data_IF_785313793625
#
_entry.id   IF_785313793625
#
_cell.length_a   1.000
_cell.length_b   1.000
_cell.length_c   1.000
_cell.angle_alpha   90.00
_cell.angle_beta   90.00
_cell.angle_gamma   90.00
#
_symmetry.space_group_name_H-M   'P 1'
#
loop_
_entity.id
_entity.type
_entity.pdbx_description
1 polymer ?
#
# COMPACT_ATOMS: atom_id res chain seq x y z
N UNK A 1 -42.68 38.94 -48.38
CA UNK A 1 -43.05 39.55 -47.76
C UNK A 1 -41.85 39.25 -46.53
N UNK A 2 -41.55 40.21 -45.49
CA UNK A 2 -40.78 40.61 -44.57
C UNK A 2 -40.85 40.53 -43.05
N UNK A 3 -40.00 40.67 -42.57
CA UNK A 3 -40.12 41.14 -40.79
C UNK A 3 -40.13 39.57 -39.83
N UNK A 4 -39.70 39.87 -38.66
CA UNK A 4 -38.77 40.33 -38.05
C UNK A 4 -38.80 40.09 -36.69
N UNK A 5 -37.27 40.38 -35.67
CA UNK A 5 -37.67 40.48 -34.33
C UNK A 5 -37.64 39.80 -33.21
N UNK A 6 -37.26 39.64 -31.88
CA UNK A 6 -36.21 40.23 -31.69
C UNK A 6 -35.71 39.54 -29.98
N UNK A 7 -34.60 39.51 -29.46
CA UNK A 7 -33.81 39.31 -27.91
C UNK A 7 -35.00 39.79 -26.45
N UNK A 8 -34.76 38.39 -26.11
CA UNK A 8 -34.79 39.06 -24.65
C UNK A 8 -34.05 37.99 -23.96
N UNK A 9 -32.77 37.96 -23.05
CA UNK A 9 -32.08 37.42 -22.05
C UNK A 9 -32.79 38.11 -20.44
N UNK A 10 -33.35 37.22 -19.56
CA UNK A 10 -33.48 37.84 -18.22
C UNK A 10 -32.63 36.81 -17.73
N UNK A 11 -31.95 37.47 -16.47
CA UNK A 11 -31.44 36.89 -14.93
C UNK A 11 -32.44 36.46 -14.22
N UNK A 12 -32.20 34.92 -13.78
CA UNK A 12 -33.07 34.53 -12.34
C UNK A 12 -32.27 33.98 -11.25
N UNK A 13 -32.37 34.85 -10.00
CA UNK A 13 -31.21 35.05 -9.01
C UNK A 13 -31.23 33.37 -8.21
N UNK A 14 -29.73 32.94 -8.11
CA UNK A 14 -29.38 32.09 -6.75
C UNK A 14 -30.37 32.03 -5.79
N UNK A 15 -31.18 30.91 -5.24
CA UNK A 15 -31.79 30.95 -4.17
C UNK A 15 -31.15 29.77 -3.48
N UNK A 16 -29.99 30.43 -2.57
CA UNK A 16 -29.38 29.54 -1.72
C UNK A 16 -30.19 28.19 -0.46
N UNK A 17 -31.14 27.29 -0.79
CA UNK A 17 -31.95 26.53 0.10
C UNK A 17 -31.23 26.59 1.46
N UNK A 18 -31.88 26.95 2.60
CA UNK A 18 -31.66 26.98 3.92
C UNK A 18 -31.08 25.59 5.06
N UNK A 19 -30.30 25.22 5.86
CA UNK A 19 -29.81 24.35 6.00
C UNK A 19 -30.96 23.13 7.19
N UNK A 20 -31.37 22.14 7.23
CA UNK A 20 -31.99 21.26 7.69
C UNK A 20 -31.90 21.82 9.05
N UNK A 21 -33.19 21.66 9.84
CA UNK A 21 -33.32 22.10 11.04
C UNK A 21 -33.06 20.82 11.57
N UNK A 22 -32.06 20.69 13.21
CA UNK A 22 -32.24 20.13 14.02
C UNK A 22 -33.11 19.78 14.78
N UNK A 23 -33.80 18.26 14.12
CA UNK A 23 -34.48 17.58 14.57
C UNK A 23 -34.02 17.16 16.14
N UNK A 24 -34.89 17.11 17.13
CA UNK A 24 -35.09 16.84 18.35
C UNK A 24 -35.15 15.05 18.52
N UNK A 25 -34.17 14.44 19.15
CA UNK A 25 -34.64 13.30 19.55
C UNK A 25 -35.70 12.97 20.49
N UNK A 26 -36.95 12.47 20.63
CA UNK A 26 -37.79 12.43 21.54
C UNK A 26 -37.78 10.58 21.54
N UNK A 27 -37.61 10.81 23.31
CA UNK A 27 -37.55 9.83 24.03
C UNK A 27 -37.67 8.45 23.50
N UNK A 28 -35.62 7.79 24.19
CA UNK A 28 -35.97 6.21 23.88
C UNK A 28 -34.60 5.43 24.32
N UNK A 29 -34.20 6.47 25.97
CA UNK A 29 -32.43 6.06 26.51
C UNK A 29 -33.39 4.98 27.08
N UNK A 30 -33.15 3.96 26.81
CA UNK A 30 -32.80 2.69 27.26
C UNK A 30 -31.11 2.66 27.85
N UNK A 31 -30.66 2.94 29.63
CA UNK A 31 -29.33 2.94 29.41
C UNK A 31 -28.73 2.49 29.15
N UNK A 32 -27.82 2.46 28.32
CA UNK A 32 -27.09 2.02 27.52
C UNK A 32 -25.93 1.60 28.45
N UNK A 33 -26.03 0.45 29.33
CA UNK A 33 -24.94 0.12 30.62
C UNK A 33 -23.33 0.17 29.85
N UNK A 34 -22.88 1.31 30.72
CA UNK A 34 -21.92 1.36 30.11
C UNK A 34 -20.67 0.24 29.70
N UNK A 35 -20.73 0.03 28.61
CA UNK A 35 -20.25 -1.11 28.00
C UNK A 35 -18.51 -1.36 28.46
N UNK A 36 -17.74 -1.56 28.92
CA UNK A 36 -16.16 -2.04 29.26
C UNK A 36 -15.53 -1.30 28.08
N UNK A 37 -15.16 -0.86 28.11
CA UNK A 37 -13.83 -0.48 26.80
C UNK A 37 -13.27 -1.43 26.47
N UNK A 38 -13.28 -1.17 24.59
CA UNK A 38 -12.49 -2.81 24.51
C UNK A 38 -11.00 -2.80 24.62
N UNK A 39 -9.93 -3.09 25.31
CA UNK A 39 -9.11 -3.40 24.93
C UNK A 39 -7.96 -4.54 24.67
N UNK A 40 -6.76 -4.58 24.12
CA UNK A 40 -5.82 -5.09 23.66
C UNK A 40 -5.32 -6.42 25.10
N UNK A 41 -5.61 -7.54 24.60
CA UNK A 41 -4.90 -8.53 25.84
C UNK A 41 -3.96 -9.38 25.10
N UNK A 42 -3.07 -10.00 25.98
CA UNK A 42 -2.42 -11.33 25.46
C UNK A 42 -3.17 -12.82 26.03
N UNK A 43 -3.64 -13.13 24.70
CA UNK A 43 -3.80 -14.48 25.08
C UNK A 43 -2.56 -15.94 25.31
N UNK A 44 -3.31 -15.90 27.20
CA UNK A 44 -1.80 -16.96 27.71
C UNK A 44 -1.38 -18.09 27.25
N UNK A 45 -2.32 -18.62 26.72
CA UNK A 45 -2.48 -20.03 26.44
C UNK A 45 -1.72 -20.02 24.66
N UNK A 46 -2.20 -19.23 23.95
CA UNK A 46 -1.70 -18.64 22.27
C UNK A 46 -0.17 -18.16 23.17
N UNK A 47 -0.08 -17.67 23.50
CA UNK A 47 1.54 -16.81 23.57
C UNK A 47 2.60 -17.67 24.54
N UNK A 48 2.17 -19.05 25.77
CA UNK A 48 2.54 -19.80 26.10
C UNK A 48 2.99 -20.98 25.05
N UNK A 49 2.25 -21.57 24.28
CA UNK A 49 2.58 -22.83 23.17
C UNK A 49 3.29 -22.03 22.36
N UNK A 50 2.93 -20.90 21.66
CA UNK A 50 4.05 -20.42 20.92
C UNK A 50 5.52 -20.43 21.69
N UNK A 51 5.59 -19.81 22.29
CA UNK A 51 7.40 -19.45 23.37
C UNK A 51 7.87 -20.68 23.41
N UNK A 52 6.76 -21.54 23.99
CA UNK A 52 7.36 -23.47 24.41
C UNK A 52 8.22 -23.91 23.16
N UNK A 53 7.13 -23.83 21.98
CA UNK A 53 7.48 -24.28 20.72
C UNK A 53 8.59 -24.32 19.70
N UNK A 54 8.68 -22.26 20.02
CA UNK A 54 9.80 -21.59 19.88
C UNK A 54 10.99 -21.57 20.35
N UNK A 55 10.75 -21.89 21.28
CA UNK A 55 12.33 -21.99 22.34
C UNK A 55 12.63 -23.64 22.34
N UNK A 56 11.85 -24.64 22.11
CA UNK A 56 12.14 -26.38 21.51
C UNK A 56 12.89 -26.41 20.71
N UNK A 57 12.57 -25.55 19.25
CA UNK A 57 12.96 -25.25 18.45
C UNK A 57 14.13 -25.04 17.88
N UNK A 58 14.27 -23.44 18.68
CA UNK A 58 15.74 -23.36 19.03
C UNK A 58 17.22 -23.97 19.88
N UNK A 59 16.68 -24.79 20.96
CA UNK A 59 17.40 -25.49 21.56
C UNK A 59 16.98 -26.97 21.36
N UNK A 60 16.51 -27.50 20.50
CA UNK A 60 16.79 -29.32 19.77
C UNK A 60 18.26 -29.20 19.40
N UNK A 61 18.93 -28.08 18.10
CA UNK A 61 19.86 -28.64 17.23
C UNK A 61 21.50 -28.42 18.36
N UNK A 62 20.83 -27.42 19.41
CA UNK A 62 22.14 -27.22 20.61
C UNK A 62 22.49 -28.50 21.76
N UNK A 63 21.25 -29.18 22.19
CA UNK A 63 20.77 -29.82 23.13
C UNK A 63 20.98 -31.35 22.04
N UNK A 64 21.30 -31.59 21.03
CA UNK A 64 21.43 -32.72 19.85
C UNK A 64 20.19 -33.71 20.11
N UNK A 65 19.21 -32.71 20.08
CA UNK A 65 17.69 -33.31 20.13
C UNK A 65 17.07 -33.44 18.78
N UNK A 66 17.68 -32.25 17.62
CA UNK A 66 16.93 -32.53 16.38
C UNK A 66 17.79 -33.43 15.47
N UNK A 67 16.96 -34.40 14.53
CA UNK A 67 16.77 -35.62 14.14
C UNK A 67 17.95 -34.90 12.44
N UNK A 68 18.75 -35.68 11.74
CA UNK A 68 19.07 -35.56 10.60
C UNK A 68 18.02 -34.93 9.60
N UNK A 69 18.51 -34.50 8.74
CA UNK A 69 17.94 -33.27 7.79
C UNK A 69 17.98 -34.14 6.79
N UNK A 70 17.15 -34.82 6.06
CA UNK A 70 16.96 -35.42 4.97
C UNK A 70 16.28 -34.47 4.06
N UNK A 71 16.87 -34.56 2.59
CA UNK A 71 16.69 -33.48 1.32
C UNK A 71 15.09 -34.07 1.31
N UNK A 72 14.64 -35.14 1.10
CA UNK A 72 12.92 -35.28 0.84
C UNK A 72 12.29 -34.48 2.39
N UNK A 73 12.47 -34.50 3.12
CA UNK A 73 12.01 -34.20 4.71
C UNK A 73 12.07 -32.93 4.02
N UNK A 74 12.86 -32.48 3.94
CA UNK A 74 13.26 -30.21 3.76
C UNK A 74 12.42 -29.94 2.91
N UNK A 75 12.60 -30.39 2.04
CA UNK A 75 11.70 -30.47 0.33
C UNK A 75 10.02 -30.61 0.55
N UNK A 76 9.78 -31.53 1.71
CA UNK A 76 8.02 -32.09 2.12
C UNK A 76 7.87 -30.57 3.01
N UNK A 77 9.04 -30.13 4.15
CA UNK A 77 8.76 -28.80 5.03
C UNK A 77 8.35 -27.72 4.32
N UNK A 78 9.21 -27.74 3.25
CA UNK A 78 8.58 -26.22 2.09
C UNK A 78 7.33 -26.29 1.33
N UNK A 79 6.81 -27.81 0.89
CA UNK A 79 5.40 -28.27 0.85
C UNK A 79 4.13 -27.65 1.44
N UNK A 80 4.53 -28.57 2.62
CA UNK A 80 3.60 -28.19 3.59
C UNK A 80 4.01 -26.33 4.13
N UNK A 81 4.57 -25.74 4.06
CA UNK A 81 5.07 -24.42 4.42
C UNK A 81 3.89 -23.56 3.35
N UNK A 82 3.91 -24.00 1.79
CA UNK A 82 3.16 -23.70 1.14
C UNK A 82 1.58 -23.85 1.09
N UNK A 83 1.28 -25.33 1.55
CA UNK A 83 0.07 -25.45 2.32
C UNK A 83 -0.42 -24.73 3.33
N UNK A 84 0.25 -24.99 3.84
CA UNK A 84 -0.09 -23.57 5.53
C UNK A 84 -0.43 -22.18 4.83
N UNK A 85 0.14 -21.92 4.06
CA UNK A 85 0.03 -20.70 3.53
C UNK A 85 -1.25 -20.07 2.72
N UNK A 86 -1.76 -21.17 2.13
CA UNK A 86 -2.46 -21.58 1.12
C UNK A 86 -3.48 -21.82 1.97
N UNK A 87 -3.83 -22.50 3.04
CA UNK A 87 -4.95 -22.73 4.39
C UNK A 87 -4.76 -20.93 5.18
N UNK A 88 -4.14 -20.75 5.50
CA UNK A 88 -4.19 -19.17 5.94
C UNK A 88 -4.85 -18.44 5.24
N UNK A 89 -4.44 -17.82 4.09
CA UNK A 89 -4.77 -16.51 3.13
C UNK A 89 -6.07 -16.90 2.16
N UNK A 90 -5.98 -18.33 1.96
CA UNK A 90 -7.37 -18.55 0.86
C UNK A 90 -8.36 -18.92 1.73
N UNK A 91 -8.33 -19.80 2.72
CA UNK A 91 -9.02 -20.47 3.88
C UNK A 91 -9.36 -19.07 4.79
N UNK A 92 -8.27 -18.65 5.70
CA UNK A 92 -9.03 -17.79 7.05
C UNK A 92 -8.81 -16.25 6.49
N UNK A 93 -7.77 -15.79 5.59
CA UNK A 93 -8.33 -14.76 5.32
C UNK A 93 -9.39 -14.51 4.06
N UNK A 94 -8.62 -15.04 3.09
CA UNK A 94 -9.57 -14.35 2.01
C UNK A 94 -11.09 -14.94 1.94
N UNK A 95 -11.34 -16.29 2.04
CA UNK A 95 -12.60 -16.99 2.48
C UNK A 95 -13.64 -16.79 3.74
N UNK A 96 -12.65 -16.58 4.72
CA UNK A 96 -13.47 -16.42 6.00
C UNK A 96 -13.59 -15.29 6.80
N UNK A 97 -12.74 -14.57 6.76
CA UNK A 97 -12.45 -13.13 6.71
C UNK A 97 -12.75 -11.54 6.01
N UNK A 98 -12.79 -12.20 4.56
CA UNK A 98 -12.98 -11.11 3.56
C UNK A 98 -14.49 -11.43 2.98
N UNK A 99 -14.50 -12.80 3.28
CA UNK A 99 -16.01 -13.23 2.13
C UNK A 99 -15.61 -12.79 0.96
N UNK A 100 -14.72 -12.76 -0.12
CA UNK A 100 -14.14 -12.46 -1.48
C UNK A 100 -14.17 -13.59 -2.21
N UNK A 101 -13.84 -14.89 -1.71
CA UNK A 101 -13.94 -15.98 -2.22
C UNK A 101 -14.68 -16.99 -1.62
N UNK A 102 -15.68 -17.96 -2.48
CA UNK A 102 -16.52 -19.02 -1.99
C UNK A 102 -15.87 -20.58 -2.78
N UNK A 103 -15.70 -21.69 -2.12
CA UNK A 103 -15.61 -22.66 -2.75
C UNK A 103 -16.96 -23.75 -2.48
N UNK A 104 -16.67 -24.57 -3.83
CA UNK A 104 -17.73 -25.20 -4.19
C UNK A 104 -18.31 -26.49 -3.83
N UNK A 105 -16.83 -27.33 -2.98
CA UNK A 105 -17.05 -27.97 -2.61
C UNK A 105 -16.30 -28.52 -1.06
N UNK A 106 -16.97 -29.09 -0.09
CA UNK A 106 -16.96 -29.14 1.04
C UNK A 106 -15.55 -29.79 1.69
N UNK A 107 -15.29 -30.70 0.65
CA UNK A 107 -13.50 -31.17 0.17
C UNK A 107 -12.59 -30.32 0.42
N UNK A 108 -12.72 -29.10 -0.20
CA UNK A 108 -11.55 -28.24 -0.84
C UNK A 108 -12.08 -27.21 1.00
N UNK A 109 -13.02 -26.95 1.24
CA UNK A 109 -13.19 -26.41 1.77
C UNK A 109 -12.60 -26.42 3.46
N UNK A 110 -12.84 -28.06 3.75
CA UNK A 110 -11.70 -28.95 4.66
C UNK A 110 -10.74 -28.39 4.87
N UNK A 111 -10.26 -28.68 3.78
CA UNK A 111 -8.71 -28.59 3.16
C UNK A 111 -7.94 -27.28 3.72
N UNK A 112 -8.85 -26.72 3.34
CA UNK A 112 -8.39 -24.70 3.38
C UNK A 112 -8.31 -24.48 4.87
N UNK A 113 -9.37 -24.89 5.70
CA UNK A 113 -9.42 -24.68 7.16
C UNK A 113 -8.42 -25.67 8.00
N UNK A 114 -8.28 -27.20 7.59
CA UNK A 114 -7.43 -27.67 8.10
C UNK A 114 -5.65 -27.66 7.70
N UNK A 115 -5.18 -27.05 6.88
CA UNK A 115 -4.20 -26.23 6.54
C UNK A 115 -4.20 -25.36 7.14
N UNK A 116 -5.29 -23.95 7.24
CA UNK A 116 -5.25 -23.12 8.33
C UNK A 116 -4.93 -23.59 9.34
N UNK A 117 -5.35 -24.53 10.33
CA UNK A 117 -5.41 -25.29 11.69
C UNK A 117 -3.89 -25.77 11.61
N UNK A 118 -3.34 -26.35 10.80
CA UNK A 118 -2.02 -26.30 10.97
C UNK A 118 -0.84 -25.00 11.29
N UNK A 119 -1.05 -24.52 11.07
CA UNK A 119 -0.37 -23.21 11.42
C UNK A 119 -0.67 -22.51 12.96
N UNK A 120 -1.20 -23.55 13.34
CA UNK A 120 -1.51 -23.42 15.48
C UNK A 120 -1.94 -22.17 16.03
N UNK A 121 -0.70 -21.45 16.15
CA UNK A 121 -0.56 -19.91 16.99
C UNK A 121 -1.65 -19.43 16.42
N UNK A 122 -2.13 -19.38 15.10
CA UNK A 122 -2.80 -18.36 15.04
C UNK A 122 -4.62 -18.18 15.38
N UNK A 123 -4.48 -19.62 15.81
CA UNK A 123 -5.92 -20.01 16.23
C UNK A 123 -7.01 -20.63 15.25
N UNK A 124 -8.81 -20.99 16.14
CA UNK A 124 -9.46 -21.05 14.95
C UNK A 124 -9.93 -20.16 13.91
N UNK A 125 -10.59 -20.25 12.78
CA UNK A 125 -10.57 -19.85 11.85
C UNK A 125 -11.84 -18.59 12.23
N UNK A 126 -12.53 -19.12 13.02
CA UNK A 126 -13.51 -17.97 13.36
C UNK A 126 -12.93 -16.85 14.34
N UNK A 127 -12.17 -17.31 15.04
CA UNK A 127 -10.90 -16.22 16.23
C UNK A 127 -10.25 -15.64 15.37
N UNK A 128 -9.30 -15.90 13.99
CA UNK A 128 -8.55 -15.25 13.28
C UNK A 128 -9.46 -14.35 12.52
N UNK A 129 -10.39 -14.66 11.93
CA UNK A 129 -11.34 -13.67 11.22
C UNK A 129 -12.13 -12.52 12.02
N UNK A 130 -12.54 -13.03 13.28
CA UNK A 130 -13.07 -11.66 14.25
C UNK A 130 -11.74 -10.74 14.42
N UNK A 131 -10.35 -11.33 14.70
CA UNK A 131 -9.44 -10.37 15.35
C UNK A 131 -8.98 -9.64 13.93
N UNK A 132 -9.10 -10.19 12.60
CA UNK A 132 -8.51 -9.19 11.67
C UNK A 132 -9.88 -8.82 11.08
N UNK A 133 -11.19 -9.35 11.41
CA UNK A 133 -12.06 -8.02 10.80
C UNK A 133 -12.08 -6.59 12.11
N UNK A 134 -11.48 -7.35 12.91
CA UNK A 134 -11.55 -5.93 14.17
C UNK A 134 -10.00 -4.71 13.50
N UNK A 135 -9.08 -5.53 13.30
CA UNK A 135 -8.03 -5.03 12.71
C UNK A 135 -8.44 -3.89 11.17
N UNK A 136 -9.38 -4.70 10.28
CA UNK A 136 -9.84 -3.57 9.16
C UNK A 136 -10.77 -2.51 10.05
N UNK A 137 -11.60 -2.65 10.86
CA UNK A 137 -12.61 -2.08 11.07
C UNK A 137 -11.98 -0.52 12.26
N UNK A 138 -10.85 -0.97 12.89
CA UNK A 138 -9.95 -0.12 13.70
C UNK A 138 -8.79 0.03 13.59
N UNK A 139 -8.28 0.01 12.12
CA UNK A 139 -6.52 -0.09 11.78
C UNK A 139 -5.98 1.19 12.85
N UNK A 140 -4.73 1.14 13.45
CA UNK A 140 -4.14 1.66 13.87
C UNK A 140 -4.69 2.56 14.82
N UNK A 141 -5.72 2.29 15.43
CA UNK A 141 -6.45 2.62 17.09
C UNK A 141 -5.94 1.57 18.06
N UNK A 142 -6.03 1.56 19.69
CA UNK A 142 -5.84 0.97 20.70
C UNK A 142 -7.56 -0.66 20.48
N UNK A 143 -8.09 -0.33 19.86
CA UNK A 143 -8.66 -1.21 19.53
C UNK A 143 -8.36 -2.20 18.63
N UNK A 144 -7.03 -2.19 17.61
CA UNK A 144 -6.35 -2.45 16.28
C UNK A 144 -5.73 -3.91 17.01
N UNK A 145 -5.76 -4.75 17.43
CA UNK A 145 -4.96 -6.32 17.66
C UNK A 145 -3.62 -6.04 17.00
N UNK A 146 -3.48 -5.54 16.15
CA UNK A 146 -2.23 -5.68 14.99
C UNK A 146 -1.63 -4.00 15.16
N UNK A 147 -2.17 -3.07 16.12
CA UNK A 147 -1.76 -1.32 16.02
C UNK A 147 -0.30 -1.46 15.68
N UNK A 148 0.38 -0.57 14.71
CA UNK A 148 1.29 -0.64 14.14
C UNK A 148 1.83 1.13 14.59
N UNK A 149 1.34 1.87 14.94
CA UNK A 149 1.09 3.26 15.51
C UNK A 149 1.82 3.04 17.10
N UNK A 150 1.08 1.70 17.94
CA UNK A 150 1.72 1.18 19.10
C UNK A 150 3.30 0.14 19.03
N UNK A 151 3.79 0.54 18.17
CA UNK A 151 5.13 0.07 17.83
C UNK A 151 5.42 -1.57 17.14
N UNK A 152 6.33 -1.52 16.41
CA UNK A 152 6.40 -2.90 16.00
C UNK A 152 6.48 -4.10 16.62
N UNK A 153 7.14 -4.17 17.93
CA UNK A 153 6.95 -5.52 18.75
C UNK A 153 5.52 -5.50 18.88
N UNK A 154 4.99 -4.46 19.22
CA UNK A 154 3.51 -4.50 19.56
C UNK A 154 2.57 -5.31 18.31
N UNK A 155 2.82 -5.22 16.88
CA UNK A 155 2.34 -5.11 15.76
C UNK A 155 2.63 -6.67 15.48
N UNK A 156 4.10 -6.80 15.67
CA UNK A 156 4.93 -8.17 14.87
C UNK A 156 4.88 -9.11 15.47
N UNK A 157 4.21 -9.32 17.26
CA UNK A 157 4.82 -10.45 18.37
C UNK A 157 3.45 -10.25 18.90
N UNK A 158 3.52 -9.26 20.01
CA UNK A 158 2.16 -9.35 20.83
C UNK A 158 0.84 -9.38 19.92
N UNK A 159 0.27 -8.71 18.77
CA UNK A 159 -0.60 -8.57 18.71
C UNK A 159 -1.15 -9.71 18.06
N UNK A 160 -0.64 -10.58 16.85
CA UNK A 160 -1.07 -12.28 16.50
C UNK A 160 -1.47 -12.76 18.14
N UNK A 161 -0.43 -12.55 19.01
CA UNK A 161 -0.29 -13.50 20.24
C UNK A 161 -1.35 -12.86 21.39
N UNK A 162 -2.20 -11.60 20.86
CA UNK A 162 -3.40 -11.44 21.71
C UNK A 162 -4.92 -11.00 20.86
N UNK A 163 -5.68 -10.16 21.45
CA UNK A 163 -6.94 -9.85 20.99
C UNK A 163 -7.44 -8.89 21.85
N UNK A 164 -8.29 -8.12 21.73
CA UNK A 164 -8.95 -7.12 21.73
C UNK A 164 -10.47 -7.73 22.57
N UNK A 165 -10.66 -7.38 23.58
CA UNK A 165 -11.80 -7.93 24.55
C UNK A 165 -12.55 -6.46 24.96
N UNK A 166 -13.91 -6.74 25.19
CA UNK A 166 -14.85 -7.14 24.32
C UNK A 166 -14.16 -6.93 22.79
N UNK A 167 -14.64 -7.81 22.06
CA UNK A 167 -14.71 -7.25 20.48
C UNK A 167 -15.73 -6.35 20.09
N UNK A 168 -15.16 -5.23 19.61
CA UNK A 168 -15.86 -4.35 19.18
C UNK A 168 -17.42 -3.93 18.56
N UNK A 169 -18.47 -3.74 18.96
CA UNK A 169 -19.99 -3.91 18.39
C UNK A 169 -20.34 -3.72 16.99
N UNK A 170 -19.51 -3.32 16.50
CA UNK A 170 -19.62 -2.68 15.00
C UNK A 170 -18.82 -4.20 14.37
N UNK A 171 -18.33 -4.80 14.98
CA UNK A 171 -17.42 -5.51 14.31
C UNK A 171 -18.30 -7.31 13.98
N UNK A 172 -18.47 -7.92 13.39
CA UNK A 172 -19.63 -9.43 13.61
C UNK A 172 -18.68 -10.02 12.94
N UNK A 173 -19.17 -11.68 13.39
CA UNK A 173 -18.98 -13.13 12.79
C UNK A 173 -19.63 -14.14 12.55
N UNK A 174 -20.95 -13.51 13.01
CA UNK A 174 -22.24 -14.19 12.79
C UNK A 174 -22.66 -14.95 11.51
N UNK A 175 -22.19 -14.58 10.31
CA UNK A 175 -22.03 -15.59 8.75
C UNK A 175 -20.98 -16.49 9.38
N UNK A 176 -19.93 -16.88 9.94
CA UNK A 176 -19.21 -17.79 10.48
C UNK A 176 -19.70 -18.63 11.48
N UNK A 177 -20.78 -18.26 12.10
CA UNK A 177 -21.12 -19.13 13.85
C UNK A 177 -21.99 -20.11 12.86
N UNK A 178 -22.81 -19.26 12.22
CA UNK A 178 -23.91 -20.67 11.23
C UNK A 178 -23.20 -21.75 10.42
N UNK A 179 -22.03 -21.28 9.89
CA UNK A 179 -21.30 -22.22 9.00
C UNK A 179 -20.71 -23.49 9.67
N UNK A 180 -21.39 -24.90 9.19
CA UNK A 180 -21.13 -26.03 9.74
C UNK A 180 -20.08 -26.16 9.86
N UNK A 181 -18.81 -26.29 8.94
CA UNK A 181 -17.25 -26.44 8.63
C UNK A 181 -16.60 -26.18 9.31
N UNK A 182 -17.07 -24.10 9.48
CA UNK A 182 -16.57 -23.61 10.50
C UNK A 182 -16.11 -23.95 11.86
N UNK A 183 -18.11 -24.37 12.23
CA UNK A 183 -18.07 -24.62 13.68
C UNK A 183 -17.38 -25.99 13.71
N UNK A 184 -17.58 -27.12 12.70
CA UNK A 184 -16.51 -28.44 13.09
C UNK A 184 -14.67 -28.29 13.40
N UNK A 185 -14.90 -27.49 12.31
CA UNK A 185 -13.30 -26.80 12.39
C UNK A 185 -12.73 -26.19 13.98
N UNK A 186 -13.62 -25.11 14.62
CA UNK A 186 -13.25 -24.48 16.12
C UNK A 186 -13.51 -26.05 16.78
N UNK A 187 -14.62 -27.18 16.84
CA UNK A 187 -14.64 -27.89 17.53
C UNK A 187 -13.62 -28.94 17.70
N UNK A 188 -12.94 -29.29 16.77
CA UNK A 188 -11.74 -29.81 16.37
C UNK A 188 -10.59 -29.38 16.33
N UNK A 189 -10.40 -28.28 16.51
CA UNK A 189 -8.94 -27.24 16.48
C UNK A 189 -8.06 -28.33 16.79
N UNK A 190 -8.02 -28.37 17.96
CA UNK A 190 -6.28 -29.06 19.03
C UNK A 190 -6.21 -30.19 17.57
N UNK A 191 -7.26 -30.87 17.08
CA UNK A 191 -7.26 -32.03 16.43
C UNK A 191 -6.76 -31.82 15.47
N UNK A 192 -7.33 -31.28 14.39
CA UNK A 192 -6.94 -30.62 13.32
C UNK A 192 -5.54 -29.95 12.95
N UNK A 193 -5.37 -28.86 13.87
CA UNK A 193 -4.02 -28.48 14.46
C UNK A 193 -2.68 -29.58 14.36
N UNK A 194 -2.87 -30.77 15.02
CA UNK A 194 -2.13 -31.72 15.37
C UNK A 194 -2.32 -32.70 13.94
N UNK A 195 -3.22 -32.84 13.77
CA UNK A 195 -3.13 -33.88 11.89
C UNK A 195 -2.60 -33.58 11.15
N UNK A 196 -2.79 -31.75 10.64
CA UNK A 196 -2.81 -31.30 9.87
C UNK A 196 -0.96 -30.96 9.43
N UNK A 197 -1.24 -30.32 10.92
CA UNK A 197 0.59 -29.44 11.35
C UNK A 197 1.65 -30.77 11.79
N UNK A 198 1.04 -31.48 12.14
CA UNK A 198 2.75 -32.37 12.74
C UNK A 198 2.49 -34.15 12.26
N UNK A 199 1.02 -34.94 12.24
CA UNK A 199 0.87 -36.16 12.12
C UNK A 199 1.35 -36.45 10.52
N UNK A 200 0.64 -35.55 9.78
CA UNK A 200 0.28 -35.62 8.27
C UNK A 200 1.71 -35.58 7.38
N UNK A 201 2.68 -34.72 7.96
CA UNK A 201 3.94 -34.33 7.28
C UNK A 201 5.18 -35.38 7.97
N UNK A 202 4.81 -35.79 9.58
CA UNK A 202 5.36 -37.31 9.83
C UNK A 202 5.47 -38.94 9.34
N UNK A 203 4.27 -38.79 8.84
CA UNK A 203 3.10 -40.30 8.12
C UNK A 203 3.74 -39.74 6.90
N UNK A 204 3.78 -38.43 6.61
CA UNK A 204 4.73 -38.77 4.66
C UNK A 204 5.70 -38.98 5.06
N UNK A 205 6.22 -38.75 5.44
CA UNK A 205 8.09 -38.57 5.50
C UNK A 205 8.41 -40.65 6.34
N UNK A 206 7.36 -41.13 6.90
CA UNK A 206 7.64 -42.65 7.28
C UNK A 206 7.75 -43.22 6.31
N UNK A 207 7.30 -42.70 4.95
CA UNK A 207 7.11 -43.48 3.59
C UNK A 207 8.49 -43.58 3.34
N UNK A 208 9.54 -42.72 3.45
CA UNK A 208 10.92 -42.56 2.77
C UNK A 208 11.82 -42.91 4.21
N UNK A 209 11.36 -43.58 5.45
CA UNK A 209 11.89 -43.53 6.73
C UNK A 209 12.36 -42.47 7.39
N UNK A 210 11.48 -41.59 7.55
CA UNK A 210 11.74 -40.58 8.46
C UNK A 210 11.11 -39.88 9.39
N UNK A 211 10.23 -40.36 9.78
CA UNK A 211 9.30 -40.18 10.76
C UNK A 211 9.34 -39.29 11.81
N UNK A 212 10.23 -38.99 12.19
CA UNK A 212 10.75 -38.43 13.32
C UNK A 212 11.48 -36.76 12.60
N UNK A 213 12.48 -36.61 11.31
CA UNK A 213 12.64 -35.98 10.80
C UNK A 213 10.89 -34.40 10.27
N UNK A 214 10.13 -35.97 9.77
CA UNK A 214 8.66 -35.32 9.43
C UNK A 214 8.32 -34.51 10.16
N UNK A 215 7.93 -34.66 11.44
CA UNK A 215 7.21 -34.48 13.08
C UNK A 215 8.19 -33.00 12.98
N UNK A 216 9.38 -33.20 13.38
CA UNK A 216 9.95 -31.91 13.42
C UNK A 216 10.27 -30.89 12.46
N UNK A 217 11.19 -31.37 11.19
CA UNK A 217 11.52 -30.12 10.58
C UNK A 217 9.63 -29.64 9.35
N UNK A 218 8.91 -30.44 8.78
CA UNK A 218 7.67 -30.38 8.31
C UNK A 218 6.88 -29.91 9.30
N UNK A 219 6.78 -30.42 10.25
CA UNK A 219 5.89 -29.85 11.27
C UNK A 219 5.74 -28.82 11.99
N UNK A 220 6.68 -29.26 12.98
CA UNK A 220 7.29 -27.98 14.66
C UNK A 220 8.09 -26.82 14.09
N UNK A 221 8.99 -27.16 13.49
CA UNK A 221 10.21 -26.03 12.38
C UNK A 221 9.41 -25.13 11.64
N UNK A 222 8.34 -26.14 10.51
CA UNK A 222 7.73 -25.15 9.04
C UNK A 222 6.61 -23.96 10.15
N UNK A 223 6.20 -24.84 11.63
CA UNK A 223 5.01 -24.05 12.18
C UNK A 223 5.50 -22.72 12.78
N UNK A 224 6.80 -22.71 13.51
CA UNK A 224 7.41 -21.60 14.44
C UNK A 224 7.71 -20.59 13.15
N UNK A 225 8.65 -21.03 11.60
CA UNK A 225 8.61 -20.26 10.70
C UNK A 225 7.65 -19.57 10.18
N UNK A 226 6.42 -20.45 10.08
CA UNK A 226 5.08 -19.89 8.95
C UNK A 226 4.49 -18.51 10.12
N UNK A 227 4.67 -18.56 11.20
CA UNK A 227 4.11 -17.36 12.56
C UNK A 227 5.23 -16.37 12.22
N UNK A 228 6.55 -16.69 12.81
CA UNK A 228 7.31 -15.90 12.42
C UNK A 228 7.38 -14.50 10.84
N UNK A 229 7.38 -15.26 10.24
CA UNK A 229 7.30 -15.29 8.83
C UNK A 229 6.11 -14.27 8.33
N UNK A 230 4.91 -14.59 8.96
CA UNK A 230 3.62 -13.97 8.85
C UNK A 230 3.75 -13.19 9.36
N UNK A 231 4.08 -13.06 10.67
CA UNK A 231 3.70 -11.76 12.17
C UNK A 231 4.61 -10.61 11.42
N UNK A 232 5.77 -10.73 11.20
CA UNK A 232 6.91 -10.07 10.40
C UNK A 232 6.64 -9.32 9.34
N UNK A 233 6.41 -10.59 8.16
CA UNK A 233 6.22 -9.41 6.66
C UNK A 233 5.08 -8.28 7.18
N UNK A 234 3.77 -8.97 7.60
CA UNK A 234 2.47 -8.06 7.75
C UNK A 234 2.75 -6.97 8.48
N UNK A 235 3.39 -7.24 9.91
CA UNK A 235 4.08 -5.97 10.65
C UNK A 235 4.84 -4.89 9.63
N UNK A 236 5.92 -5.65 9.48
CA UNK A 236 7.09 -4.81 8.28
C UNK A 236 6.18 -3.59 6.85
N UNK A 237 5.05 -4.73 6.32
CA UNK A 237 4.14 -3.83 5.39
C UNK A 237 3.07 -2.86 6.20
N UNK A 238 3.22 -2.77 7.25
CA UNK A 238 1.99 -1.89 8.46
C UNK A 238 2.82 -0.47 8.69
N UNK A 239 4.39 -0.67 8.49
CA UNK A 239 4.87 0.13 9.40
C UNK A 239 5.95 0.82 7.96
N UNK A 240 6.34 -0.06 7.30
CA UNK A 240 7.51 0.52 6.13
C UNK A 240 6.98 0.38 4.75
N UNK A 241 7.03 0.79 3.72
CA UNK A 241 7.12 0.16 2.54
C UNK A 241 6.91 1.48 1.03
N UNK A 242 6.32 0.95 -0.18
CA UNK A 242 5.78 2.10 -1.21
C UNK A 242 4.65 3.01 -0.47
N UNK A 243 4.72 4.11 -1.75
CA UNK A 243 4.04 5.08 -1.66
C UNK A 243 2.26 4.63 -1.72
N UNK A 244 1.33 5.16 -0.19
CA UNK A 244 0.25 4.68 -0.37
C UNK A 244 -1.00 5.44 -1.17
N UNK A 245 -1.06 4.66 -2.41
CA UNK A 245 -1.68 4.93 -3.71
C UNK A 245 -2.91 4.93 -3.46
N UNK A 246 -3.81 3.86 -2.63
CA UNK A 246 -4.93 4.16 -2.32
C UNK A 246 -5.72 4.20 -1.00
N UNK A 247 -4.99 5.35 -0.39
CA UNK A 247 -5.21 5.64 1.36
C UNK A 247 -3.99 5.93 2.10
N UNK A 248 -3.99 7.20 2.86
CA UNK A 248 -3.51 7.15 4.47
C UNK A 248 -3.31 6.11 5.24
N UNK A 249 -4.15 5.45 5.65
CA UNK A 249 -4.45 4.58 6.75
C UNK A 249 -4.25 3.29 6.55
N UNK A 250 -4.11 3.22 5.54
CA UNK A 250 -4.48 1.53 4.92
C UNK A 250 -2.88 0.70 5.13
N UNK A 251 -1.88 0.77 5.94
CA UNK A 251 -0.58 0.49 5.59
C UNK A 251 -0.05 1.12 4.46
N UNK A 252 1.04 0.19 3.89
CA UNK A 252 1.67 0.12 2.66
C UNK A 252 2.15 -1.02 1.73
N UNK A 253 1.90 -0.88 0.49
CA UNK A 253 2.50 -2.36 -0.28
C UNK A 253 3.68 -2.03 -0.09
N UNK A 254 4.44 -3.28 0.48
CA UNK A 254 6.01 -4.13 0.38
C UNK A 254 6.16 -5.34 -0.31
N UNK A 255 7.16 -5.04 -1.35
CA UNK A 255 7.34 -6.29 -2.37
C UNK A 255 8.17 -7.46 -1.46
N UNK A 256 8.97 -7.24 0.23
CA UNK A 256 9.47 -8.33 0.30
C UNK A 256 8.90 -8.92 1.20
N UNK A 257 8.18 -7.97 1.78
CA UNK A 257 7.11 -8.55 3.17
C UNK A 257 6.26 -9.75 2.05
N UNK A 258 5.87 -9.51 0.56
CA UNK A 258 4.71 -9.62 -0.59
C UNK A 258 5.64 -11.64 -0.65
N UNK A 259 7.14 -11.36 -1.25
CA UNK A 259 7.40 -12.44 -1.60
C UNK A 259 7.52 -13.65 -0.41
N UNK A 260 7.29 -13.04 0.85
CA UNK A 260 7.76 -13.70 2.15
C UNK A 260 6.63 -14.30 2.14
N UNK A 261 5.24 -14.11 2.00
CA UNK A 261 4.01 -14.11 2.47
C UNK A 261 3.35 -14.50 0.76
N UNK A 262 4.58 -14.74 0.08
CA UNK A 262 3.66 -15.13 -1.47
C UNK A 262 1.95 -14.45 -2.09
N UNK A 263 2.40 -13.25 -1.52
CA UNK A 263 1.27 -12.25 -2.77
C UNK A 263 0.63 -11.28 -1.56
N UNK A 264 0.57 -11.38 -0.31
CA UNK A 264 -0.27 -10.95 0.76
C UNK A 264 0.03 -9.37 1.57
N UNK A 265 1.26 -9.16 0.78
CA UNK A 265 1.12 -7.42 1.75
C UNK A 265 1.81 -6.46 0.33
N UNK A 266 0.55 -6.69 -0.41
CA UNK A 266 0.54 -5.08 -1.34
C UNK A 266 -0.77 -4.57 -0.14
N UNK A 267 -0.72 -4.84 1.17
CA UNK A 267 -1.26 -4.11 2.26
C UNK A 267 -2.32 -2.88 1.96
N UNK A 268 -1.92 -1.60 1.42
CA UNK A 268 -2.25 -0.47 0.79
C UNK A 268 -3.67 -0.46 0.00
N UNK A 269 -3.44 -1.60 -1.02
CA UNK A 269 -4.50 -2.05 -1.91
C UNK A 269 -5.42 -2.80 -0.80
N UNK A 270 -4.94 -3.60 -0.11
CA UNK A 270 -5.68 -4.77 0.55
C UNK A 270 -6.62 -4.02 1.71
N UNK A 271 -6.43 -3.14 2.37
CA UNK A 271 -7.00 -2.27 3.30
C UNK A 271 -8.12 -1.62 2.81
N UNK A 272 -7.80 -1.35 1.23
CA UNK A 272 -8.70 -0.03 0.59
C UNK A 272 -9.69 -0.95 0.18
N UNK A 273 -9.37 -2.15 -0.03
CA UNK A 273 -10.69 -3.25 -1.15
C UNK A 273 -10.54 -4.48 -0.81
N UNK A 274 -11.12 -4.40 0.75
CA UNK A 274 -11.06 -5.35 1.43
C UNK A 274 -11.88 -6.86 0.69
N UNK A 275 -12.89 -6.23 -0.01
CA UNK A 275 -13.83 -7.24 -0.99
C UNK A 275 -13.25 -7.31 -2.01
N UNK A 276 -12.33 -7.34 -2.84
CA UNK A 276 -11.10 -7.93 -3.53
C UNK A 276 -10.85 -8.97 -3.43
N UNK A 277 -10.67 -9.81 -3.67
CA UNK A 277 -10.06 -11.58 -3.87
C UNK A 277 -8.37 -11.14 -4.06
N UNK A 278 -8.30 -10.23 -4.70
CA UNK A 278 -6.90 -10.12 -4.80
C UNK A 278 -6.24 -9.28 -3.67
N UNK A 279 -4.98 -9.33 -3.11
CA UNK A 279 -3.93 -8.54 -2.31
C UNK A 279 -3.36 -7.51 -3.05
N UNK A 280 -2.49 -7.70 -4.26
CA UNK A 280 -2.43 -6.58 -5.34
C UNK A 280 -2.78 -6.90 -6.70
N UNK A 281 -3.35 -5.79 -7.27
CA UNK A 281 -3.72 -5.87 -8.08
C UNK A 281 -3.10 -4.74 -9.36
N UNK A 282 -1.84 -4.43 -8.95
CA UNK A 282 -1.33 -3.27 -9.81
C UNK A 282 -0.84 -3.99 -10.58
N UNK A 283 -0.32 -3.94 -11.83
CA UNK A 283 0.97 -4.29 -12.92
C UNK A 283 1.94 -4.79 -12.39
N UNK A 284 1.80 -6.06 -12.44
CA UNK A 284 3.84 -6.42 -11.90
C UNK A 284 3.59 -6.90 -10.24
N UNK A 285 2.43 -6.65 -9.46
CA UNK A 285 2.31 -7.14 -8.46
C UNK A 285 2.00 -8.71 -7.91
N UNK A 286 3.12 -9.65 -7.81
CA UNK A 286 2.90 -11.21 -7.80
C UNK A 286 1.74 -11.43 -6.54
N UNK A 287 1.06 -11.92 -6.69
CA UNK A 287 0.02 -12.32 -5.61
C UNK A 287 -0.09 -13.56 -6.34
N UNK A 288 0.46 -14.67 -5.61
CA UNK A 288 0.16 -16.31 -6.01
C UNK A 288 -0.85 -16.55 -5.15
N UNK A 289 -1.63 -15.88 -4.12
CA UNK A 289 -2.57 -17.03 -3.60
C UNK A 289 -3.86 -16.27 -5.10
N UNK A 290 -4.02 -14.97 -5.61
CA UNK A 290 -5.10 -15.14 -6.50
C UNK A 290 -4.54 -15.92 -7.59
N UNK A 291 -3.81 -16.29 -7.85
CA UNK A 291 -3.26 -17.19 -9.31
C UNK A 291 -3.81 -18.76 -8.89
N UNK A 292 -3.84 -18.82 -7.77
CA UNK A 292 -4.24 -20.06 -6.94
C UNK A 292 -5.76 -20.15 -7.20
N UNK A 293 -6.13 -19.01 -6.67
CA UNK A 293 -7.46 -18.94 -6.44
C UNK A 293 -8.44 -18.79 -8.14
N UNK A 294 -7.48 -18.66 -8.89
CA UNK A 294 -8.11 -18.69 -10.81
C UNK A 294 -7.88 -20.32 -11.15
N UNK A 295 -6.33 -20.83 -10.41
CA UNK A 295 -6.37 -21.82 -11.19
C UNK A 295 -7.77 -22.66 -10.17
N UNK A 296 -8.33 -22.63 -9.03
CA UNK A 296 -9.47 -23.22 -8.63
C UNK A 296 -10.36 -23.03 -9.02
N UNK A 297 -10.75 -21.88 -9.86
CA UNK A 297 -12.18 -21.29 -10.18
C UNK A 297 -11.84 -22.11 -11.93
N UNK A 298 -11.13 -22.13 -12.57
CA UNK A 298 -10.73 -22.91 -13.97
C UNK A 298 -11.24 -24.14 -13.54
N UNK A 299 -10.86 -24.83 -12.35
CA UNK A 299 -11.81 -26.24 -12.39
C UNK A 299 -12.71 -25.94 -11.57
N UNK A 300 -13.68 -25.11 -11.46
CA UNK A 300 -14.83 -24.97 -10.83
C UNK A 300 -14.96 -25.29 -9.33
N UNK A 301 -13.78 -25.10 -8.59
CA UNK A 301 -13.67 -25.29 -7.01
C UNK A 301 -14.05 -24.13 -6.60
N UNK A 302 -13.52 -22.84 -6.70
CA UNK A 302 -13.38 -21.59 -6.44
C UNK A 302 -14.72 -21.53 -7.37
N UNK A 303 -15.73 -20.09 -6.16
CA UNK A 303 -16.99 -19.67 -6.96
C UNK A 303 -17.17 -18.82 -6.31
N UNK A 304 -18.16 -17.41 -6.76
CA UNK A 304 -18.32 -16.26 -6.40
C UNK A 304 -16.85 -15.12 -5.93
N UNK A 305 -16.01 -15.13 -7.31
CA UNK A 305 -15.11 -14.46 -6.84
C UNK A 305 -15.15 -13.36 -7.19
N UNK A 306 -14.82 -12.20 -5.86
CA UNK A 306 -15.17 -10.96 -6.03
C UNK A 306 -13.60 -10.23 -6.64
N UNK A 307 -13.91 -9.08 -7.42
CA UNK A 307 -13.03 -8.62 -7.87
C UNK A 307 -13.44 -7.15 -8.39
N UNK A 308 -12.84 -6.20 -7.79
CA UNK A 308 -13.03 -4.37 -8.84
C UNK A 308 -12.13 -4.80 -9.90
N UNK A 309 -13.28 -3.89 -10.80
CA UNK A 309 -12.92 -3.27 -12.45
C UNK A 309 -11.69 -2.78 -12.15
N UNK A 310 -10.44 -3.10 -13.21
CA UNK A 310 -9.36 -2.27 -13.02
C UNK A 310 -9.41 -0.98 -13.34
N UNK A 311 -10.32 -0.42 -14.36
CA UNK A 311 -10.50 0.79 -14.22
C UNK A 311 -10.87 1.77 -13.04
N UNK A 312 -11.69 1.49 -12.04
CA UNK A 312 -11.44 1.51 -10.79
C UNK A 312 -10.56 2.08 -10.35
N UNK A 313 -9.52 0.86 -10.08
CA UNK A 313 -8.29 0.86 -9.33
C UNK A 313 -7.18 1.57 -10.12
N UNK A 314 -7.24 1.45 -11.04
CA UNK A 314 -6.53 2.95 -11.89
C UNK A 314 -6.95 4.25 -11.47
N UNK A 315 -8.26 4.28 -11.65
CA UNK A 315 -8.42 6.03 -11.19
C UNK A 315 -8.13 6.38 -9.97
N UNK A 316 -8.35 5.31 -9.06
CA UNK A 316 -7.73 5.79 -7.66
C UNK A 316 -6.21 5.63 -7.76
N UNK A 317 -5.68 5.23 -8.32
CA UNK A 317 -4.10 5.63 -8.34
C UNK A 317 -3.90 6.56 -8.74
N UNK A 318 -4.83 6.90 -9.90
CA UNK A 318 -4.30 8.58 -10.53
C UNK A 318 -4.50 9.49 -9.88
N UNK A 319 -5.61 9.47 -8.69
CA UNK A 319 -6.05 10.13 -8.14
C UNK A 319 -4.93 10.88 -6.99
N UNK A 320 -4.48 9.63 -6.29
CA UNK A 320 -3.85 9.96 -5.42
C UNK A 320 -2.42 10.20 -5.78
N UNK A 321 -1.65 10.14 -7.41
CA UNK A 321 -0.71 10.14 -7.89
C UNK A 321 -0.63 12.13 -8.15
N UNK A 322 -1.84 12.68 -8.36
CA UNK A 322 -2.58 13.65 -8.55
C UNK A 322 -2.93 14.66 -7.49
N UNK A 323 -3.09 14.35 -6.32
CA UNK A 323 -3.04 14.78 -5.06
C UNK A 323 -1.48 15.07 -4.98
N UNK A 324 -0.45 13.76 -4.97
CA UNK A 324 1.00 14.10 -4.21
C UNK A 324 1.69 14.92 -5.68
N UNK A 325 1.18 14.99 -6.64
CA UNK A 325 1.49 15.82 -7.69
C UNK A 325 1.49 17.81 -6.90
N UNK A 326 -0.28 17.89 -6.80
CA UNK A 326 -0.31 19.51 -6.06
C UNK A 326 0.30 19.57 -5.18
N UNK A 327 0.01 18.74 -4.36
CA UNK A 327 1.09 19.12 -2.86
C UNK A 327 2.25 19.11 -3.58
N UNK A 328 3.32 18.52 -3.44
CA UNK A 328 4.50 18.60 -4.09
C UNK A 328 5.16 20.38 -4.63
N UNK A 329 3.56 20.04 -5.81
CA UNK A 329 3.62 21.46 -6.21
C UNK A 329 3.84 22.40 -5.76
N UNK A 330 2.41 22.70 -4.51
CA UNK A 330 2.24 23.93 -3.69
C UNK A 330 3.84 24.30 -2.80
N UNK A 331 4.23 23.08 -2.30
CA UNK A 331 5.41 23.30 -1.79
C UNK A 331 7.18 23.86 -2.57
N UNK A 332 6.82 23.84 -3.85
CA UNK A 332 7.42 24.44 -4.62
C UNK A 332 7.68 25.86 -5.08
N UNK A 333 9.21 26.72 -4.70
CA UNK A 333 8.51 28.39 -5.70
C UNK A 333 9.04 27.95 -6.79
N UNK A 334 8.01 28.42 -7.94
CA UNK A 334 8.25 28.20 -9.33
C UNK A 334 8.83 29.41 -10.07
N UNK A 335 9.62 29.82 -8.81
CA UNK A 335 10.04 31.59 -9.62
C UNK A 335 9.43 32.52 -9.68
N UNK A 336 9.51 33.53 -10.33
CA UNK A 336 8.67 34.82 -10.74
C UNK A 336 7.85 34.03 -11.80
N UNK A 337 6.05 34.13 -11.79
CA UNK A 337 5.43 34.15 -12.83
C UNK A 337 5.58 34.84 -13.77
N UNK A 338 6.05 34.52 -15.45
CA UNK A 338 6.04 35.30 -16.97
C UNK A 338 4.98 36.43 -17.00
N UNK A 339 3.74 36.15 -16.63
CA UNK A 339 3.05 37.08 -16.69
C UNK A 339 2.86 38.54 -15.53
N UNK A 340 3.51 38.22 -14.19
CA UNK A 340 3.38 38.96 -13.64
C UNK A 340 5.00 40.14 -13.91
N UNK A 341 5.69 39.94 -14.76
CA UNK A 341 6.34 40.64 -14.64
C UNK A 341 6.55 41.69 -16.05
N UNK A 342 7.31 42.42 -15.60
CA UNK A 342 7.09 43.93 -16.40
C UNK A 342 7.63 43.91 -18.14
N UNK A 343 6.80 44.44 -18.66
CA UNK A 343 6.78 44.20 -20.21
C UNK A 343 8.35 45.42 -20.74
N UNK A 344 9.21 44.85 -20.77
CA UNK A 344 10.44 45.99 -21.71
C UNK A 344 10.44 45.58 -23.13
N UNK A 345 11.15 46.82 -23.99
CA UNK A 345 11.74 47.08 -25.51
C UNK A 345 12.68 46.66 -25.49
N UNK A 346 13.77 46.64 -26.24
CA UNK A 346 14.65 46.09 -26.49
C UNK A 346 15.69 47.83 -26.02
N UNK A 347 15.04 48.96 -26.38
CA UNK A 347 15.33 50.09 -25.95
C UNK A 347 15.71 50.38 -24.25
N UNK A 348 15.03 50.01 -23.37
CA UNK A 348 14.80 49.51 -21.93
C UNK A 348 15.95 48.42 -21.21
N UNK A 349 15.87 47.66 -22.20
CA UNK A 349 16.81 46.36 -21.83
C UNK A 349 18.37 46.45 -22.03
N UNK A 350 18.68 47.72 -23.04
CA UNK A 350 19.69 47.84 -23.50
C UNK A 350 20.28 49.22 -22.88
N UNK A 351 19.26 49.95 -21.91
CA UNK A 351 19.28 50.93 -21.02
C UNK A 351 19.91 50.48 -19.74
N UNK A 352 19.26 49.74 -19.18
CA UNK A 352 19.66 48.85 -18.08
C UNK A 352 21.03 48.13 -18.09
N UNK A 353 21.47 47.46 -19.70
CA UNK A 353 22.91 46.91 -19.53
C UNK A 353 23.54 47.93 -19.16
N UNK A 354 23.49 49.14 -19.84
CA UNK A 354 24.73 50.15 -20.15
C UNK A 354 24.62 50.97 -18.35
N UNK A 355 23.76 50.50 -17.95
CA UNK A 355 23.89 50.79 -16.14
C UNK A 355 24.97 50.01 -15.50
N UNK A 356 25.18 48.87 -15.79
CA UNK A 356 26.05 48.28 -15.47
C UNK A 356 25.52 46.82 -14.87
N UNK A 357 24.02 46.89 -15.29
CA UNK A 357 23.27 45.38 -14.97
C UNK A 357 23.69 44.49 -15.58
N UNK A 358 24.16 42.80 -15.36
CA UNK A 358 24.52 41.91 -15.92
C UNK A 358 23.10 40.94 -16.18
N UNK A 359 22.51 41.78 -17.20
CA UNK A 359 21.36 40.67 -18.40
C UNK A 359 21.39 40.09 -19.48
N UNK A 360 20.86 38.85 -19.38
CA UNK A 360 20.81 38.14 -20.46
C UNK A 360 19.37 37.65 -21.30
N UNK A 361 19.32 37.84 -22.39
CA UNK A 361 17.59 36.89 -22.85
C UNK A 361 17.56 35.47 -22.98
N UNK A 362 16.80 35.12 -22.41
CA UNK A 362 16.47 33.06 -22.63
C UNK A 362 15.61 32.98 -23.19
N UNK A 363 14.59 32.80 -24.33
CA UNK A 363 13.47 32.69 -24.43
C UNK A 363 12.48 33.69 -24.41
N UNK A 364 13.26 35.07 -25.22
CA UNK A 364 11.93 36.39 -24.65
C UNK A 364 11.70 36.88 -23.06
N UNK A 365 12.49 35.88 -22.18
CA UNK A 365 12.74 36.38 -20.85
C UNK A 365 13.84 37.05 -20.32
N UNK A 366 14.07 38.27 -19.97
CA UNK A 366 15.30 38.96 -19.30
C UNK A 366 15.59 38.86 -18.05
N UNK A 367 16.72 37.70 -18.06
CA UNK A 367 17.03 37.57 -16.27
C UNK A 367 18.13 38.08 -16.36
N UNK A 368 18.61 38.54 -14.80
CA UNK A 368 19.44 39.02 -14.05
C UNK A 368 20.37 38.03 -13.27
N UNK A 369 22.14 38.08 -13.95
CA UNK A 369 22.56 36.86 -13.65
C UNK A 369 24.09 37.33 -13.52
N UNK A 370 23.49 38.35 -12.33
CA UNK A 370 24.83 39.25 -11.46
C UNK A 370 25.11 37.93 -10.44
N UNK A 371 23.99 37.61 -9.36
CA UNK A 371 24.44 36.96 -7.69
C UNK A 371 24.65 35.05 -8.77
N UNK A 372 24.58 35.11 -9.89
CA UNK A 372 25.11 33.49 -10.32
C UNK A 372 26.32 33.33 -11.43
N UNK A 373 26.97 34.51 -11.77
CA UNK A 373 27.87 34.44 -12.46
C UNK A 373 29.10 33.77 -11.97
N UNK A 374 29.24 33.52 -10.70
CA UNK A 374 30.75 32.48 -10.67
C UNK A 374 30.30 31.75 -9.82
N UNK A 375 28.91 31.19 -10.54
CA UNK A 375 28.22 30.01 -9.99
C UNK A 375 27.86 29.05 -11.08
N UNK A 376 28.42 29.74 -12.01
CA UNK A 376 27.81 28.86 -13.36
C UNK A 376 28.82 27.66 -13.37
N UNK A 377 28.41 26.85 -13.61
CA UNK A 377 29.48 25.42 -13.62
C UNK A 377 30.06 25.53 -14.76
N UNK A 378 29.46 26.15 -16.21
CA UNK A 378 31.05 26.53 -17.05
C UNK A 378 32.12 27.43 -17.01
N UNK A 379 32.29 27.75 -15.45
CA UNK A 379 32.80 29.35 -15.28
C UNK A 379 32.23 30.06 -15.64
N UNK A 380 32.47 31.51 -14.97
CA UNK A 380 32.59 32.72 -15.40
C UNK A 380 32.47 33.25 -16.83
N UNK A 381 33.55 32.84 -17.44
CA UNK A 381 34.22 33.29 -18.36
C UNK A 381 33.50 33.51 -19.65
N UNK A 382 32.44 32.25 -19.78
CA UNK A 382 32.19 31.89 -20.71
C UNK A 382 30.23 32.52 -20.93
N UNK A 383 30.36 33.30 -19.41
CA UNK A 383 29.11 34.39 -19.99
C UNK A 383 29.43 35.76 -20.08
N UNK A 384 30.77 36.00 -19.64
CA UNK A 384 31.38 37.67 -19.67
C UNK A 384 30.68 38.14 -21.31
N UNK A 385 31.01 37.28 -22.76
CA UNK A 385 30.68 37.91 -23.97
C UNK A 385 29.29 37.92 -24.27
N UNK A 386 28.23 36.74 -23.04
CA UNK A 386 27.04 37.22 -23.13
C UNK A 386 25.94 38.04 -22.73
N UNK A 387 26.82 38.95 -21.99
CA UNK A 387 25.98 39.96 -21.04
C UNK A 387 25.42 41.13 -22.30
N UNK A 388 24.48 41.28 -22.34
CA UNK A 388 23.95 42.27 -23.22
C UNK A 388 23.08 41.55 -24.20
N UNK A 389 22.99 40.47 -24.52
CA UNK A 389 22.58 39.73 -25.55
C UNK A 389 21.85 38.90 -25.16
N UNK A 390 20.90 38.07 -26.72
CA UNK A 390 20.17 36.94 -26.52
C UNK A 390 20.78 36.28 -26.93
N UNK A 391 20.75 34.58 -25.74
CA UNK A 391 21.74 33.67 -25.64
C UNK A 391 20.52 32.61 -26.07
N UNK A 392 19.68 32.19 -26.14
CA UNK A 392 18.38 31.42 -26.01
C UNK A 392 19.30 30.31 -27.65
N UNK A 393 19.94 30.80 -28.55
CA UNK A 393 20.32 29.58 -29.16
C UNK A 393 21.43 29.22 -28.56
N UNK A 394 22.55 29.60 -27.37
CA UNK A 394 23.72 28.97 -26.91
C UNK A 394 22.74 28.21 -25.93
N UNK A 395 22.13 28.27 -24.86
CA UNK A 395 21.46 27.72 -23.85
C UNK A 395 20.74 26.45 -24.15
N UNK A 396 19.99 26.35 -25.70
CA UNK A 396 19.22 25.46 -25.59
C UNK A 396 20.06 24.67 -26.70
N UNK A 397 21.20 24.48 -27.12
CA UNK A 397 21.87 23.42 -27.90
C UNK A 397 23.18 24.05 -29.46
N UNK A 398 23.12 25.08 -29.14
CA UNK A 398 23.87 25.79 -30.19
C UNK A 398 25.48 25.79 -29.59
N UNK A 399 24.94 26.08 -28.17
CA UNK A 399 26.30 25.55 -27.61
C UNK A 399 26.82 24.47 -26.67
N UNK A 400 25.73 24.38 -26.09
CA UNK A 400 25.40 23.83 -24.60
C UNK A 400 24.03 23.59 -24.12
N UNK A 401 23.45 21.91 -24.73
CA UNK A 401 21.63 21.84 -24.21
C UNK A 401 21.56 21.68 -22.79
N UNK A 402 21.24 22.74 -21.66
CA UNK A 402 21.27 23.25 -20.69
C UNK A 402 19.88 22.07 -20.08
N UNK A 403 20.08 21.80 -18.95
CA UNK A 403 19.15 20.30 -18.42
C UNK A 403 18.33 21.43 -17.73
N UNK A 404 17.39 20.21 -17.08
CA UNK A 404 15.90 20.83 -16.92
C UNK A 404 16.45 21.52 -15.25
N UNK A 405 17.65 21.23 -14.37
CA UNK A 405 17.59 21.88 -13.14
C UNK A 405 17.98 23.60 -13.55
N UNK A 406 19.04 23.60 -15.10
CA UNK A 406 19.42 24.63 -15.15
C UNK A 406 18.52 25.52 -15.83
N UNK A 407 17.27 25.38 -16.34
CA UNK A 407 16.04 25.46 -16.48
C UNK A 407 15.57 25.81 -15.75
N UNK A 408 15.03 25.55 -14.16
CA UNK A 408 14.19 25.73 -13.46
C UNK A 408 15.40 26.62 -12.44
N UNK A 409 16.45 26.61 -12.74
CA UNK A 409 17.40 27.91 -11.84
C UNK A 409 17.29 29.17 -12.16
N UNK A 410 17.04 29.32 -13.84
CA UNK A 410 16.86 30.38 -14.42
C UNK A 410 15.51 30.92 -14.15
N UNK A 411 14.20 30.22 -13.47
CA UNK A 411 13.19 30.86 -13.61
C UNK A 411 13.48 32.14 -12.35
N UNK A 412 14.18 31.50 -11.45
CA UNK A 412 14.40 32.69 -10.20
C UNK A 412 14.75 33.76 -10.70
N UNK A 413 15.66 34.10 -11.74
CA UNK A 413 16.31 35.18 -12.09
C UNK A 413 15.27 35.93 -13.32
N UNK A 414 14.46 36.25 -13.14
CA UNK A 414 13.50 36.59 -14.30
C UNK A 414 13.39 37.98 -13.86
N UNK A 415 13.50 38.85 -14.59
CA UNK A 415 12.94 40.07 -13.90
C UNK A 415 12.33 40.68 -15.18
N UNK A 416 11.98 40.26 -16.28
CA UNK A 416 11.17 41.82 -17.65
C UNK A 416 11.06 40.37 -18.41
N UNK A 417 9.82 40.87 -19.48
CA UNK A 417 9.40 40.27 -20.72
C UNK A 417 10.13 41.52 -21.85
N UNK A 418 11.09 40.35 -22.54
CA UNK A 418 10.75 41.49 -23.85
C UNK A 418 9.41 41.38 -24.65
N UNK A 419 9.22 42.86 -25.52
CA UNK A 419 8.16 42.77 -26.10
C UNK A 419 8.68 41.77 -27.13
N UNK A 420 6.93 41.32 -28.12
CA UNK A 420 6.81 40.68 -29.09
C UNK A 420 7.90 40.55 -30.41
N UNK A 421 7.53 42.54 -30.66
CA UNK A 421 7.92 43.13 -31.45
C UNK A 421 9.26 43.22 -31.55
N UNK A 422 9.84 43.17 -30.38
CA UNK A 422 11.34 43.21 -30.18
C UNK A 422 12.05 41.37 -30.16
N UNK A 423 11.51 40.62 -30.03
CA UNK A 423 11.69 38.89 -30.19
C UNK A 423 11.63 38.33 -31.38
N UNK A 424 11.24 38.98 -32.42
CA UNK A 424 11.64 38.53 -33.82
C UNK A 424 12.51 38.65 -34.57
N UNK A 425 13.14 39.79 -33.91
CA UNK A 425 14.84 40.63 -34.54
C UNK A 425 15.77 39.29 -34.05
N UNK A 426 15.60 38.43 -33.76
CA UNK A 426 16.80 37.40 -32.41
C UNK A 426 16.32 35.88 -33.25
N UNK A 427 15.20 35.18 -33.60
CA UNK A 427 15.22 34.47 -34.25
C UNK A 427 15.85 34.32 -35.70
N UNK A 428 16.60 34.44 -36.02
CA UNK A 428 17.40 33.99 -37.37
C UNK A 428 18.49 32.37 -37.18
N UNK A 429 17.65 31.57 -37.68
CA UNK A 429 18.32 30.35 -38.37
C UNK A 429 19.38 29.33 -36.71
N UNK A 430 17.99 28.07 -36.66
CA UNK A 430 19.08 26.86 -37.03
C UNK A 430 17.92 26.20 -38.01
N UNK A 431 18.15 25.98 -39.16
CA UNK A 431 17.85 24.77 -40.14
C UNK A 431 18.32 23.47 -39.44
N UNK A 432 17.56 22.32 -39.47
CA UNK A 432 17.76 21.07 -39.37
C UNK A 432 18.18 20.76 -38.18
#
# INVERSE_FOLDING_TARGET
>A
MAASKSFAAEQGASSVAPPPSKATPAGGSKAAASAKPATFVIDPLRAGLFAATAAGTLAAPYLGLAPDAHCKTLALAGGMYLLGHIGHYLGYHRMAAHRNVRVSTPLVKLLLLGFGAANAFEGPAIDWALRHRVHHAHANTEADPLNAKAGFVRSALLGPLGRTTPAPANVSVSDLEVDGMVALQLAMFPILSLAFGVLLPGLVAATWGDLIGGIFYAGIVRMVLFSLVNWFASALARTFGEAQLFGPNAGFDNLVANVLTFGENFLNFHHAHPDDHRAGALPGQLDLVSIIVWVLAALGLAVDIKQKPDAEILTQKLDALQAIYDQTRSEISWGVDPETLPLWTKATFDAEVRKGRQLMVIDAMVHDVADFFDKHPGGAEVLVDKVGKDTTIAFNGGVQRHSKAARNLLTQMRIARLAASDAEGLEQVVED
#
